data_IF_108846751378
#
_entry.id   IF_108846751378
#
_cell.length_a   1.000
_cell.length_b   1.000
_cell.length_c   1.000
_cell.angle_alpha   90.00
_cell.angle_beta   90.00
_cell.angle_gamma   90.00
#
_symmetry.space_group_name_H-M   'P 1'
#
loop_
_entity.id
_entity.type
_entity.pdbx_description
1 polymer ?
#
# COMPACT_ATOMS: atom_id res chain seq x y z
N UNK A 1 9.44 10.96 6.31
CA UNK A 1 10.32 10.22 5.36
C UNK A 1 9.79 10.56 4.47
N UNK A 2 11.17 10.27 3.14
CA UNK A 2 10.87 11.12 1.92
C UNK A 2 9.77 9.60 1.29
N UNK A 3 8.63 9.63 0.88
CA UNK A 3 7.70 8.38 0.24
C UNK A 3 8.23 8.88 -1.41
N UNK A 4 7.93 7.15 -1.77
CA UNK A 4 8.39 7.29 -3.52
C UNK A 4 7.00 7.09 -4.22
N UNK A 5 6.00 6.94 -3.43
CA UNK A 5 4.63 7.10 -4.19
C UNK A 5 4.60 8.76 -4.53
N UNK A 6 4.72 9.30 -3.40
CA UNK A 6 4.76 10.83 -3.42
C UNK A 6 5.54 11.16 -4.59
N UNK A 7 6.54 10.97 -4.61
CA UNK A 7 7.80 11.55 -5.57
C UNK A 7 7.13 10.83 -7.12
N UNK A 8 6.73 9.31 -7.52
CA UNK A 8 5.77 9.39 -8.48
C UNK A 8 4.63 10.16 -8.88
N UNK A 9 4.04 10.40 -7.91
CA UNK A 9 2.51 11.39 -8.05
C UNK A 9 3.01 12.66 -8.21
N UNK A 10 3.96 13.57 -7.98
CA UNK A 10 4.76 14.53 -8.49
C UNK A 10 4.80 14.37 -10.02
N UNK A 11 5.81 13.35 -10.28
CA UNK A 11 6.19 12.93 -11.62
C UNK A 11 4.84 12.99 -12.31
N UNK A 12 3.87 12.17 -12.01
CA UNK A 12 2.68 12.56 -12.97
C UNK A 12 1.97 13.33 -12.86
N UNK A 13 2.34 14.04 -12.10
CA UNK A 13 0.93 15.56 -12.20
C UNK A 13 1.91 16.51 -12.91
N UNK A 14 3.36 16.05 -12.72
CA UNK A 14 4.07 17.49 -13.84
C UNK A 14 4.15 16.60 -14.98
N UNK A 15 3.73 15.18 -15.64
CA UNK A 15 3.33 15.03 -17.00
C UNK A 15 2.13 15.46 -17.82
N UNK A 16 0.72 15.62 -17.19
CA UNK A 16 -0.36 16.17 -17.53
C UNK A 16 -0.14 17.50 -17.82
N UNK A 17 -0.62 17.45 -19.22
CA UNK A 17 -0.54 18.51 -20.60
C UNK A 17 -1.35 20.14 -19.15
N UNK A 18 -2.21 20.06 -18.83
CA UNK A 18 -2.68 21.45 -18.14
C UNK A 18 -2.70 21.12 -16.58
N UNK A 19 -1.75 21.76 -15.50
CA UNK A 19 -0.82 21.11 -14.65
C UNK A 19 -0.55 22.43 -13.74
N UNK A 20 -0.83 22.57 -12.21
CA UNK A 20 0.20 23.48 -11.52
C UNK A 20 1.12 23.09 -11.60
N UNK A 21 2.45 24.00 -12.39
CA UNK A 21 3.52 24.75 -12.03
C UNK A 21 3.77 25.06 -10.91
N UNK A 22 3.56 26.08 -10.30
CA UNK A 22 3.46 26.55 -9.25
C UNK A 22 3.56 25.76 -8.26
N UNK A 23 2.44 25.30 -7.71
CA UNK A 23 2.20 24.07 -6.44
C UNK A 23 3.51 23.30 -6.62
N UNK A 24 3.48 22.76 -7.61
CA UNK A 24 4.01 21.64 -7.83
C UNK A 24 5.68 22.25 -7.72
N UNK A 25 6.13 23.20 -8.61
CA UNK A 25 7.70 23.98 -7.77
C UNK A 25 7.62 23.83 -6.30
N UNK A 26 6.66 24.41 -5.21
CA UNK A 26 6.42 24.53 -3.91
C UNK A 26 6.90 23.69 -3.58
N UNK A 27 5.77 21.93 -3.95
CA UNK A 27 6.14 20.77 -3.70
C UNK A 27 7.36 20.03 -3.63
N UNK A 28 8.38 20.36 -4.93
CA UNK A 28 9.68 19.74 -4.86
C UNK A 28 10.34 20.32 -4.69
N UNK A 29 9.99 22.04 -4.45
CA UNK A 29 10.90 22.83 -3.48
C UNK A 29 11.09 22.23 -1.64
N UNK A 30 9.84 22.06 -0.88
CA UNK A 30 10.23 21.43 -0.03
C UNK A 30 10.97 19.95 0.19
N UNK A 31 10.49 19.11 -0.80
CA UNK A 31 11.21 17.72 -0.84
C UNK A 31 12.49 17.95 -0.53
N UNK A 32 13.23 19.06 -1.80
CA UNK A 32 14.64 19.43 -1.68
C UNK A 32 15.31 20.22 -0.23
N UNK A 33 14.24 20.83 0.34
CA UNK A 33 14.92 21.53 2.20
C UNK A 33 14.91 20.28 2.47
N UNK A 34 13.57 19.47 2.57
CA UNK A 34 14.08 18.00 3.39
C UNK A 34 15.39 17.04 3.44
N UNK A 35 15.91 17.07 1.77
CA UNK A 35 17.06 16.43 1.49
C UNK A 35 18.44 17.25 1.76
N UNK A 36 18.07 19.14 1.92
CA UNK A 36 19.21 19.57 2.12
C UNK A 36 19.96 19.36 0.68
N UNK A 37 19.41 19.25 -0.50
CA UNK A 37 19.57 19.62 -1.97
C UNK A 37 20.30 20.76 -2.07
N UNK A 38 20.84 21.34 -1.87
CA UNK A 38 21.33 22.88 -1.93
C UNK A 38 21.60 23.20 -3.65
N UNK A 39 21.83 22.45 -4.07
CA UNK A 39 21.68 22.80 -5.76
C UNK A 39 20.36 23.44 -6.43
N UNK A 40 19.62 22.18 -5.83
CA UNK A 40 18.01 21.90 -6.49
C UNK A 40 17.25 23.35 -5.59
N UNK A 41 17.75 23.53 -4.05
CA UNK A 41 16.84 24.44 -3.22
C UNK A 41 17.14 25.90 -3.99
N UNK A 42 18.43 26.37 -4.33
CA UNK A 42 18.88 27.68 -5.09
C UNK A 42 17.76 27.11 -6.37
N UNK A 43 17.58 26.91 -7.38
CA UNK A 43 17.40 27.03 -8.40
C UNK A 43 15.84 26.93 -8.22
N UNK A 44 15.43 26.51 -7.15
CA UNK A 44 13.78 26.24 -7.41
C UNK A 44 13.23 27.70 -6.36
N UNK A 45 14.42 28.45 -5.38
CA UNK A 45 14.02 29.26 -5.02
C UNK A 45 14.37 30.69 -5.97
N UNK A 46 15.32 30.53 -6.63
CA UNK A 46 15.31 31.56 -7.66
C UNK A 46 14.32 31.67 -8.82
N UNK A 47 14.06 30.48 -9.01
CA UNK A 47 12.28 30.21 -9.84
C UNK A 47 11.22 31.01 -8.84
N UNK A 48 11.14 30.78 -8.03
CA UNK A 48 9.84 31.27 -6.76
C UNK A 48 9.74 32.67 -6.40
N UNK A 49 10.81 33.24 -6.78
CA UNK A 49 10.62 34.71 -6.38
C UNK A 49 11.21 35.51 -7.72
N UNK A 50 11.42 37.15 -7.79
CA UNK A 50 11.80 37.95 -8.83
C UNK A 50 13.22 37.70 -8.36
N UNK A 51 13.82 37.79 -9.91
CA UNK A 51 15.15 38.38 -10.11
C UNK A 51 15.87 39.48 -9.77
N UNK A 52 15.99 39.87 -8.38
CA UNK A 52 16.35 41.30 -7.90
C UNK A 52 17.28 41.19 -7.02
N UNK A 53 18.43 41.93 -7.00
CA UNK A 53 19.79 41.67 -6.11
C UNK A 53 19.11 41.83 -4.83
N UNK A 54 18.51 42.22 -4.65
CA UNK A 54 17.75 41.95 -2.59
C UNK A 54 17.32 40.23 -2.26
N UNK A 55 16.62 40.22 -2.89
CA UNK A 55 16.13 38.90 -3.39
C UNK A 55 17.34 37.71 -3.68
N UNK A 56 18.08 37.78 -4.26
CA UNK A 56 19.52 37.15 -4.72
C UNK A 56 20.32 37.30 -3.24
N UNK A 57 20.19 37.96 -2.63
CA UNK A 57 21.13 37.81 -1.52
C UNK A 57 20.08 37.41 -0.38
N UNK A 58 18.91 37.64 -0.75
CA UNK A 58 18.08 37.11 1.08
C UNK A 58 17.88 35.51 0.95
N UNK A 59 18.17 34.77 -0.93
CA UNK A 59 18.50 33.02 -1.33
C UNK A 59 19.68 33.26 -0.41
N UNK A 60 20.25 33.62 -1.08
CA UNK A 60 21.83 33.49 -0.36
C UNK A 60 22.09 33.31 1.04
N UNK A 61 21.46 34.75 1.49
CA UNK A 61 21.55 33.87 2.86
C UNK A 61 20.85 33.23 3.59
N UNK A 62 19.56 32.37 3.32
CA UNK A 62 18.75 31.42 3.81
C UNK A 62 19.38 29.84 3.61
N UNK A 63 20.08 29.99 2.11
CA UNK A 63 20.45 29.00 1.96
C UNK A 63 22.18 28.53 2.63
N UNK A 64 22.78 29.67 2.60
CA UNK A 64 23.76 29.42 3.41
C UNK A 64 24.11 28.95 4.66
N UNK A 65 22.83 29.26 5.38
CA UNK A 65 22.44 28.67 6.81
C UNK A 65 21.56 27.22 6.65
N UNK A 66 21.65 26.51 5.27
CA UNK A 66 21.10 25.31 4.57
C UNK A 66 22.32 24.63 4.87
N UNK A 67 23.31 25.05 4.09
CA UNK A 67 24.54 24.62 3.85
C UNK A 67 25.65 24.46 5.06
N UNK A 68 25.65 24.85 6.14
CA UNK A 68 26.16 24.77 7.05
C UNK A 68 25.67 23.92 7.79
N UNK A 69 25.05 23.65 8.03
CA UNK A 69 23.50 22.43 8.70
C UNK A 69 24.36 21.25 7.96
N UNK A 70 24.81 21.41 6.64
CA UNK A 70 25.01 20.02 5.84
C UNK A 70 26.62 19.82 5.71
N UNK A 71 27.37 20.58 6.46
CA UNK A 71 29.17 20.76 6.93
C UNK A 71 29.25 21.55 6.00
N UNK A 72 28.81 21.64 4.54
CA UNK A 72 29.52 22.10 3.16
C UNK A 72 30.49 23.47 3.79
N UNK A 73 31.39 23.67 2.74
CA UNK A 73 32.62 24.69 3.30
C UNK A 73 31.97 25.94 2.27
N UNK A 74 32.12 26.93 2.84
CA UNK A 74 31.67 28.32 2.37
C UNK A 74 32.57 28.61 0.56
N UNK A 75 33.45 28.06 0.60
CA UNK A 75 33.93 28.48 -0.72
C UNK A 75 33.21 27.50 -1.96
N UNK A 76 32.70 26.19 -0.84
CA UNK A 76 32.27 25.28 -2.47
C UNK A 76 30.83 26.05 -2.27
N UNK A 77 29.95 26.36 -1.75
CA UNK A 77 28.88 27.04 -1.36
C UNK A 77 28.53 28.38 -2.19
N UNK A 78 29.64 28.88 -2.03
CA UNK A 78 29.68 30.46 -2.95
C UNK A 78 30.12 30.16 -4.54
N UNK A 79 30.35 29.33 -4.64
CA UNK A 79 30.83 28.57 -5.81
C UNK A 79 29.51 27.85 -6.80
N UNK A 80 28.63 27.01 -6.05
CA UNK A 80 27.31 26.74 -6.02
C UNK A 80 26.64 27.61 -6.86
N UNK A 81 26.43 28.86 -5.28
CA UNK A 81 25.21 30.09 -5.90
C UNK A 81 25.64 30.48 -7.23
N UNK A 82 27.25 31.18 -7.39
CA UNK A 82 27.05 31.51 -8.94
C UNK A 82 27.03 30.41 -9.62
N UNK A 83 27.18 29.45 -10.53
CA UNK A 83 26.83 27.89 -10.81
C UNK A 83 25.59 27.76 -10.90
N UNK A 84 24.65 28.10 -10.25
CA UNK A 84 23.15 27.78 -10.27
C UNK A 84 22.94 28.74 -10.65
N UNK A 85 22.82 30.28 -10.20
CA UNK A 85 22.34 31.33 -10.64
C UNK A 85 22.55 32.11 -12.35
N UNK A 86 24.08 31.49 -12.75
CA UNK A 86 24.38 31.59 -14.00
C UNK A 86 23.09 30.48 -14.89
N UNK A 87 22.12 29.47 -14.43
CA UNK A 87 21.90 28.52 -15.16
C UNK A 87 20.62 28.70 -15.03
N UNK A 88 20.11 30.04 -14.17
CA UNK A 88 18.91 30.50 -13.88
C UNK A 88 18.64 31.18 -14.77
N UNK A 89 19.76 32.28 -15.33
CA UNK A 89 19.81 33.44 -16.22
C UNK A 89 19.80 32.69 -17.59
N UNK A 90 20.90 31.70 -18.27
CA UNK A 90 20.49 30.85 -19.31
C UNK A 90 18.77 30.39 -19.53
N UNK A 91 18.18 29.55 -18.50
CA UNK A 91 16.75 29.39 -18.53
C UNK A 91 15.81 30.64 -18.88
N UNK A 92 16.33 31.51 -18.37
CA UNK A 92 15.75 32.89 -18.45
C UNK A 92 15.48 33.93 -19.68
N UNK A 93 16.72 33.33 -20.23
CA UNK A 93 17.23 34.21 -21.06
C UNK A 93 16.18 33.87 -22.38
N UNK A 94 15.83 35.09 -23.18
CA UNK A 94 15.21 34.93 -24.32
C UNK A 94 14.74 35.91 -25.40
N UNK A 95 14.45 36.63 -26.30
CA UNK A 95 14.08 37.25 -27.15
C UNK A 95 12.97 37.79 -27.17
N UNK A 96 12.79 39.07 -26.34
CA UNK A 96 11.59 39.36 -26.46
C UNK A 96 10.82 40.71 -27.75
N UNK A 97 9.47 40.53 -27.75
CA UNK A 97 9.11 42.05 -28.74
C UNK A 97 9.07 42.58 -28.53
N UNK A 98 9.80 43.93 -28.65
CA UNK A 98 9.53 45.33 -28.50
C UNK A 98 8.20 45.64 -29.57
N UNK A 99 6.89 46.18 -28.72
CA UNK A 99 6.31 46.63 -29.80
C UNK A 99 5.98 48.09 -30.01
N UNK A 100 7.01 48.68 -29.17
CA UNK A 100 7.34 50.49 -29.91
C UNK A 100 8.30 50.73 -31.20
N UNK A 101 9.19 49.21 -31.16
CA UNK A 101 10.13 49.79 -32.71
C UNK A 101 10.23 48.26 -33.49
N UNK A 102 8.86 47.04 -32.76
CA UNK A 102 8.97 46.44 -33.91
C UNK A 102 9.90 45.69 -34.07
N UNK A 103 10.92 45.53 -33.18
CA UNK A 103 12.51 44.68 -32.83
C UNK A 103 12.51 43.79 -31.87
N UNK A 104 12.96 42.43 -32.27
CA UNK A 104 13.17 41.39 -31.73
C UNK A 104 15.01 42.29 -30.20
N UNK A 105 14.61 42.00 -29.28
CA UNK A 105 15.58 42.30 -28.12
C UNK A 105 16.38 41.19 -27.87
N UNK A 106 16.84 40.99 -28.45
CA UNK A 106 18.08 39.83 -28.27
C UNK A 106 18.53 39.72 -26.43
N UNK A 107 18.76 38.17 -25.98
CA UNK A 107 19.40 37.61 -24.70
C UNK A 107 18.70 38.86 -23.66
N UNK A 108 17.59 39.05 -23.55
CA UNK A 108 16.81 39.56 -22.29
C UNK A 108 16.63 38.30 -21.21
N UNK A 109 16.50 38.83 -19.83
CA UNK A 109 16.42 38.12 -19.13
C UNK A 109 14.90 38.39 -18.40
N UNK A 110 14.33 37.43 -18.29
CA UNK A 110 12.70 37.47 -17.32
C UNK A 110 12.57 37.56 -16.39
N UNK A 111 13.06 38.61 -15.47
CA UNK A 111 12.66 38.70 -13.33
C UNK A 111 11.92 38.43 -12.83
N UNK A 112 10.72 37.91 -13.89
CA UNK A 112 9.18 37.77 -13.17
C UNK A 112 9.18 36.52 -12.25
N UNK A 113 8.71 36.03 -11.13
CA UNK A 113 8.83 34.96 -10.78
C UNK A 113 8.05 33.78 -11.07
N UNK A 114 7.97 32.37 -11.48
CA UNK A 114 6.67 31.62 -12.14
C UNK A 114 5.55 31.93 -11.54
N UNK A 115 4.85 32.37 -11.10
CA UNK A 115 3.73 32.94 -10.30
C UNK A 115 3.26 34.16 -11.73
N UNK A 116 4.55 34.74 -11.73
CA UNK A 116 4.29 36.13 -12.87
C UNK A 116 3.99 35.51 -13.87
N UNK A 117 4.96 34.54 -14.21
CA UNK A 117 5.18 33.84 -15.87
C UNK A 117 3.96 33.63 -15.90
N UNK A 118 3.39 32.62 -15.19
CA UNK A 118 2.03 32.28 -15.81
C UNK A 118 1.10 33.19 -15.79
N UNK A 119 0.86 34.16 -15.10
CA UNK A 119 0.03 35.49 -15.19
C UNK A 119 0.09 35.71 -16.52
N UNK A 120 1.22 36.22 -16.87
CA UNK A 120 1.44 36.86 -18.17
C UNK A 120 1.03 35.85 -19.33
N UNK A 121 1.30 34.73 -19.02
CA UNK A 121 0.94 33.34 -20.25
C UNK A 121 -0.38 33.07 -20.48
N UNK A 122 -1.02 32.91 -19.23
CA UNK A 122 -2.61 33.24 -19.37
C UNK A 122 -3.17 34.69 -19.60
N UNK A 123 -2.45 35.71 -19.38
CA UNK A 123 -3.01 37.24 -19.91
C UNK A 123 -2.81 37.55 -21.43
N UNK A 124 -1.55 36.48 -22.24
CA UNK A 124 -1.30 36.97 -23.49
C UNK A 124 -2.18 35.73 -24.59
N UNK A 125 -2.69 34.57 -23.59
CA UNK A 125 -3.53 33.71 -24.08
C UNK A 125 -5.03 34.16 -24.27
N UNK A 126 -5.24 34.76 -23.03
CA UNK A 126 -6.84 35.70 -23.18
C UNK A 126 -6.41 36.61 -24.27
N UNK A 127 -5.72 37.30 -24.10
CA UNK A 127 -5.50 38.41 -25.39
C UNK A 127 -5.67 38.17 -27.13
N UNK A 128 -4.86 36.90 -27.34
CA UNK A 128 -4.94 36.22 -28.49
C UNK A 128 -6.21 36.03 -28.73
N UNK A 129 -6.90 35.09 -27.87
CA UNK A 129 -8.56 34.75 -27.92
C UNK A 129 -9.14 35.39 -28.03
N UNK A 130 -9.42 36.95 -27.81
CA UNK A 130 -10.21 37.50 -27.55
C UNK A 130 -9.60 39.09 -29.00
N UNK A 131 -9.03 38.68 -29.63
CA UNK A 131 -8.33 39.67 -30.95
C UNK A 131 -8.94 39.11 -31.85
N UNK A 132 -10.49 39.38 -31.48
CA UNK A 132 -11.27 38.95 -33.02
C UNK A 132 -11.74 40.40 -33.69
N UNK A 133 -11.64 40.42 -35.21
CA UNK A 133 -12.26 41.55 -36.47
C UNK A 133 -14.09 41.41 -36.12
N UNK A 134 -14.55 42.60 -35.63
CA UNK A 134 -15.72 43.01 -35.63
C UNK A 134 -16.32 42.46 -36.93
N UNK A 135 -17.48 42.47 -37.07
CA UNK A 135 -18.54 41.92 -38.15
C UNK A 135 -18.68 42.86 -38.88
N UNK A 136 -19.10 43.16 -40.38
CA UNK A 136 -19.43 44.01 -41.10
C UNK A 136 -18.76 45.56 -41.50
N UNK A 137 -17.60 45.32 -41.14
CA UNK A 137 -16.72 46.56 -41.56
C UNK A 137 -16.79 46.41 -43.03
N UNK A 138 -16.27 47.85 -43.31
CA UNK A 138 -15.88 48.10 -45.01
C UNK A 138 -14.92 47.54 -45.75
N UNK A 139 -14.97 47.19 -46.72
CA UNK A 139 -13.45 46.72 -46.81
C UNK A 139 -12.26 47.53 -46.59
N UNK A 140 -12.17 48.89 -47.14
CA UNK A 140 -10.96 49.19 -46.73
C UNK A 140 -10.61 49.07 -45.49
N UNK A 141 -11.52 49.02 -43.98
CA UNK A 141 -11.21 48.57 -42.58
C UNK A 141 -10.89 47.86 -42.41
N UNK A 142 -11.85 46.65 -42.39
CA UNK A 142 -11.29 45.19 -42.88
C UNK A 142 -9.47 44.97 -42.89
N UNK A 143 -9.07 45.49 -44.42
CA UNK A 143 -7.72 45.15 -44.64
C UNK A 143 -7.20 45.68 -43.18
N UNK A 144 -6.94 47.16 -42.96
CA UNK A 144 -6.53 47.78 -41.68
C UNK A 144 -7.06 46.55 -40.20
N UNK A 145 -7.78 46.45 -39.98
CA UNK A 145 -8.10 45.49 -39.01
C UNK A 145 -7.71 44.05 -39.04
N UNK A 146 -7.30 43.82 -40.39
CA UNK A 146 -6.85 42.39 -40.10
C UNK A 146 -5.02 42.81 -40.29
N UNK A 147 -4.38 43.81 -40.31
CA UNK A 147 -3.14 43.73 -40.61
C UNK A 147 -2.76 44.39 -39.16
N UNK A 148 -3.81 44.58 -38.30
CA UNK A 148 -3.35 45.05 -37.08
C UNK A 148 -3.70 43.67 -36.06
N UNK A 149 -4.26 43.01 -36.41
CA UNK A 149 -4.97 41.45 -35.92
C UNK A 149 -3.62 40.76 -36.05
N UNK A 150 -3.23 40.44 -37.33
CA UNK A 150 -1.80 39.83 -37.76
C UNK A 150 -0.92 39.89 -36.73
N UNK A 151 -0.77 41.14 -36.45
CA UNK A 151 0.53 42.13 -35.66
C UNK A 151 0.92 41.32 -34.40
N UNK A 152 -0.58 41.57 -34.18
CA UNK A 152 -0.80 41.24 -32.79
C UNK A 152 -0.98 40.08 -32.61
N UNK A 153 -1.18 39.08 -33.31
CA UNK A 153 -1.00 37.59 -33.04
C UNK A 153 -0.19 37.26 -33.29
N UNK A 154 0.70 37.45 -34.27
CA UNK A 154 2.26 37.34 -34.16
C UNK A 154 3.13 37.56 -32.48
N UNK A 155 2.92 38.69 -31.94
CA UNK A 155 3.05 39.25 -31.19
C UNK A 155 2.91 37.95 -29.60
N UNK A 156 1.42 37.80 -29.35
CA UNK A 156 0.95 37.49 -28.61
C UNK A 156 1.30 36.09 -28.68
N UNK A 157 1.47 35.29 -29.62
CA UNK A 157 2.01 33.47 -30.13
C UNK A 157 3.56 33.94 -30.01
N UNK A 158 4.50 34.68 -30.59
CA UNK A 158 6.15 34.85 -30.07
C UNK A 158 5.55 34.72 -28.33
N UNK A 159 5.45 35.71 -27.45
CA UNK A 159 5.11 35.61 -26.18
C UNK A 159 4.74 34.59 -25.26
N UNK A 160 3.78 33.85 -25.82
CA UNK A 160 3.33 32.42 -25.08
C UNK A 160 4.52 31.42 -25.26
N UNK A 161 5.21 31.38 -26.85
CA UNK A 161 6.33 30.41 -27.22
C UNK A 161 6.99 30.97 -26.26
N UNK A 162 7.77 31.83 -25.78
CA UNK A 162 8.86 32.34 -24.88
C UNK A 162 8.51 32.01 -23.46
N UNK A 163 7.45 32.11 -22.80
CA UNK A 163 7.00 31.98 -21.84
C UNK A 163 7.11 30.25 -21.53
N UNK A 164 6.34 29.19 -22.98
CA UNK A 164 6.19 28.35 -22.42
C UNK A 164 7.33 27.76 -22.45
N UNK A 165 8.46 28.14 -23.12
CA UNK A 165 9.70 27.44 -23.18
C UNK A 165 10.66 27.72 -21.94
N UNK A 166 10.43 28.92 -21.80
CA UNK A 166 10.95 29.15 -20.04
C UNK A 166 10.38 27.87 -18.83
N UNK A 167 9.16 28.02 -19.09
CA UNK A 167 8.13 27.32 -18.12
C UNK A 167 8.75 25.79 -18.15
N UNK A 168 8.64 25.01 -19.74
CA UNK A 168 9.19 23.88 -19.60
C UNK A 168 10.42 23.67 -19.25
N UNK A 169 11.63 24.39 -19.31
CA UNK A 169 12.83 23.95 -18.92
C UNK A 169 13.01 24.23 -17.57
N UNK A 170 12.08 24.70 -16.85
CA UNK A 170 12.07 24.86 -15.67
C UNK A 170 10.66 23.28 -15.19
N UNK A 171 9.86 23.06 -15.55
CA UNK A 171 9.33 21.92 -15.48
C UNK A 171 10.45 20.57 -15.55
N UNK A 172 11.17 20.74 -16.50
CA UNK A 172 12.31 19.58 -16.86
C UNK A 172 13.28 19.45 -16.10
N UNK A 173 13.72 20.16 -15.50
CA UNK A 173 14.50 20.28 -14.30
C UNK A 173 14.00 19.55 -13.08
N UNK A 174 12.50 20.04 -12.50
CA UNK A 174 11.57 19.47 -12.12
C UNK A 174 11.55 17.68 -12.08
N UNK A 175 11.38 17.94 -13.23
CA UNK A 175 11.28 16.22 -13.92
C UNK A 175 12.35 15.50 -13.66
N UNK A 176 13.64 16.08 -14.14
CA UNK A 176 14.93 15.84 -13.91
C UNK A 176 15.27 15.29 -12.82
N UNK A 177 14.95 16.21 -11.82
CA UNK A 177 15.41 15.72 -10.29
C UNK A 177 14.19 14.88 -9.36
N UNK A 178 13.06 14.82 -9.62
CA UNK A 178 12.76 14.33 -9.28
C UNK A 178 12.85 12.04 -9.86
N UNK A 179 12.96 12.21 -10.99
CA UNK A 179 13.46 10.85 -11.81
C UNK A 179 14.83 10.72 -10.86
N UNK A 180 15.33 11.36 -10.43
CA UNK A 180 16.61 11.36 -9.94
C UNK A 180 16.67 10.76 -8.29
N UNK A 181 15.45 11.82 -7.72
CA UNK A 181 15.59 11.27 -6.90
C UNK A 181 14.37 9.75 -6.71
N UNK A 182 13.48 9.40 -7.76
CA UNK A 182 12.75 7.80 -8.21
C UNK A 182 13.74 7.04 -7.83
N UNK A 183 14.67 6.79 -8.83
CA UNK A 183 16.00 5.83 -9.09
C UNK A 183 17.06 5.86 -8.08
N UNK A 184 16.91 6.81 -7.54
CA UNK A 184 17.89 7.27 -5.80
C UNK A 184 17.21 6.42 -5.03
N UNK A 185 15.69 6.61 -4.84
CA UNK A 185 14.82 6.00 -3.92
C UNK A 185 14.73 4.12 -3.82
N UNK A 186 14.84 3.89 -5.62
CA UNK A 186 14.70 2.83 -6.21
C UNK A 186 16.07 2.04 -6.01
N UNK A 187 17.33 2.47 -5.95
CA UNK A 187 18.32 2.39 -5.71
C UNK A 187 18.95 2.43 -4.42
N UNK A 188 18.05 2.73 -3.60
CA UNK A 188 18.24 3.24 -1.96
C UNK A 188 17.42 1.92 -1.30
N UNK A 189 16.53 1.87 -1.89
CA UNK A 189 15.99 0.30 -2.10
C UNK A 189 16.55 -0.91 -2.15
N UNK A 190 17.19 -0.78 -3.09
CA UNK A 190 18.62 -1.50 -3.80
C UNK A 190 20.05 -1.44 -3.28
N UNK A 191 20.12 -0.84 -2.07
CA UNK A 191 21.80 -0.04 -1.66
C UNK A 191 21.79 -0.82 -0.19
N UNK A 192 20.40 -1.05 0.49
CA UNK A 192 20.14 -0.98 1.54
C UNK A 192 20.33 -2.70 1.72
N UNK A 193 20.31 -3.26 0.69
CA UNK A 193 20.76 -4.70 0.53
C UNK A 193 22.19 -5.08 0.57
N UNK A 194 22.80 -4.02 0.38
CA UNK A 194 24.46 -4.34 -0.05
C UNK A 194 25.52 -3.54 0.85
N UNK A 195 24.57 -3.06 2.09
CA UNK A 195 26.16 -2.57 3.13
C UNK A 195 26.35 -4.27 4.41
N UNK A 196 25.41 -4.81 4.01
CA UNK A 196 25.96 -6.22 4.76
C UNK A 196 26.61 -7.44 4.00
N UNK A 197 27.05 -7.45 2.75
CA UNK A 197 27.81 -8.13 2.11
C UNK A 197 28.99 -7.77 1.55
N UNK A 198 29.52 -6.05 1.98
CA UNK A 198 30.56 -5.42 1.40
C UNK A 198 30.90 -5.29 0.03
N UNK A 199 29.59 -4.80 -1.02
CA UNK A 199 29.29 -4.22 -2.26
C UNK A 199 29.31 -4.56 -3.61
N UNK A 200 28.19 -4.66 -4.12
CA UNK A 200 27.95 -4.90 -4.90
C UNK A 200 27.81 -5.86 -6.18
N UNK A 201 26.88 -7.11 -5.68
CA UNK A 201 26.33 -8.02 -6.99
C UNK A 201 24.88 -9.13 -5.96
N UNK A 202 23.97 -8.40 -5.50
CA UNK A 202 22.95 -9.49 -5.58
C UNK A 202 21.58 -9.24 -6.36
N UNK A 203 20.92 -10.38 -6.87
CA UNK A 203 19.59 -10.22 -7.40
C UNK A 203 18.47 -9.76 -6.93
N UNK A 204 17.61 -9.09 -7.31
CA UNK A 204 16.28 -8.92 -7.29
C UNK A 204 15.51 -9.76 -7.04
N UNK A 205 15.56 -10.96 -6.84
CA UNK A 205 14.63 -12.34 -6.50
C UNK A 205 14.08 -12.25 -5.70
N UNK A 206 12.79 -12.83 -5.18
CA UNK A 206 11.78 -12.95 -4.08
C UNK A 206 11.97 -14.41 -3.13
N UNK A 207 12.61 -14.72 -2.55
CA UNK A 207 13.41 -15.58 -2.27
C UNK A 207 12.21 -16.56 -0.95
N UNK A 208 11.30 -15.93 -0.63
CA UNK A 208 10.07 -17.03 0.53
C UNK A 208 8.57 -15.83 0.08
N UNK A 209 7.70 -16.32 0.67
CA UNK A 209 6.48 -16.00 1.42
C UNK A 209 6.21 -16.41 2.30
N UNK A 210 5.86 -14.76 3.09
CA UNK A 210 5.25 -15.19 4.55
C UNK A 210 3.79 -15.01 4.34
N UNK A 211 2.75 -15.95 4.99
CA UNK A 211 1.59 -15.98 4.85
C UNK A 211 1.07 -14.81 6.11
N UNK A 212 0.65 -14.03 6.66
CA UNK A 212 0.11 -13.39 7.77
C UNK A 212 -1.39 -13.35 7.59
N UNK A 213 -1.58 -14.36 8.93
CA UNK A 213 -3.40 -14.49 8.84
C UNK A 213 -3.91 -14.75 10.53
N UNK A 214 -5.15 -14.63 10.50
CA UNK A 214 -5.46 -15.30 12.53
C UNK A 214 -5.62 -16.77 12.12
N UNK A 215 -5.05 -17.20 13.59
CA UNK A 215 -4.66 -18.89 13.59
C UNK A 215 -6.20 -19.31 13.51
N UNK A 216 -7.21 -18.67 13.55
CA UNK A 216 -8.60 -19.09 13.14
C UNK A 216 -9.03 -19.42 11.76
N UNK A 217 -8.47 -18.98 10.74
CA UNK A 217 -8.57 -18.86 9.54
C UNK A 217 -7.42 -20.17 8.71
N UNK A 218 -6.85 -20.82 9.59
CA UNK A 218 -5.72 -21.75 8.83
C UNK A 218 -6.18 -22.45 8.25
N UNK A 219 -7.69 -22.94 8.12
CA UNK A 219 -8.12 -23.58 7.01
C UNK A 219 -8.15 -23.24 5.62
N UNK A 220 -8.31 -21.86 5.52
CA UNK A 220 -8.34 -21.31 4.59
C UNK A 220 -7.06 -21.17 3.95
N UNK A 221 -6.00 -20.58 5.01
CA UNK A 221 -4.18 -20.62 4.73
C UNK A 221 -3.68 -21.92 4.11
N UNK A 222 -4.26 -22.97 4.54
CA UNK A 222 -4.37 -24.14 4.27
C UNK A 222 -4.38 -24.48 2.50
N UNK A 223 -5.92 -24.43 2.16
CA UNK A 223 -6.32 -24.36 0.75
C UNK A 223 -5.16 -23.56 0.23
N UNK A 224 -4.76 -22.10 0.29
CA UNK A 224 -3.91 -20.85 -0.09
C UNK A 224 -2.42 -21.54 -0.27
N UNK A 225 -1.70 -22.03 0.43
CA UNK A 225 -0.82 -23.38 0.60
C UNK A 225 -0.86 -24.18 -0.14
N UNK A 226 -1.48 -25.02 -0.63
CA UNK A 226 -1.84 -26.08 -1.58
C UNK A 226 -1.77 -25.56 -2.76
N UNK A 227 -2.66 -24.33 -3.05
CA UNK A 227 -2.21 -23.56 -4.34
C UNK A 227 -1.40 -23.04 -4.34
N UNK A 228 -0.47 -22.55 -3.99
CA UNK A 228 0.60 -21.85 -4.13
C UNK A 228 1.82 -23.12 -4.52
N UNK A 229 1.87 -23.99 -3.85
CA UNK A 229 2.73 -24.95 -4.20
C UNK A 229 1.94 -26.27 -5.37
N UNK A 230 0.78 -26.02 -6.22
CA UNK A 230 0.14 -26.20 -7.36
C UNK A 230 0.58 -25.26 -8.43
N UNK A 231 1.08 -24.09 -8.10
CA UNK A 231 1.76 -23.13 -9.36
C UNK A 231 3.14 -23.60 -8.90
N UNK A 232 3.40 -23.82 -8.29
CA UNK A 232 5.02 -24.31 -8.37
C UNK A 232 6.02 -23.72 -7.07
N UNK A 233 5.35 -23.16 -6.39
CA UNK A 233 6.15 -23.12 -5.26
C UNK A 233 6.31 -24.21 -4.68
N UNK A 234 7.89 -24.24 -4.08
CA UNK A 234 8.37 -25.47 -3.60
C UNK A 234 7.38 -25.60 -1.65
N UNK A 235 7.48 -27.06 -1.42
CA UNK A 235 6.74 -27.54 -0.95
C UNK A 235 7.89 -27.23 0.74
N UNK A 236 8.26 -26.27 0.99
CA UNK A 236 8.90 -26.73 1.84
C UNK A 236 9.08 -25.00 3.05
N UNK A 237 9.58 -25.25 4.03
CA UNK A 237 9.74 -23.95 5.31
C UNK A 237 10.79 -22.91 4.35
N UNK A 238 11.37 -22.80 3.90
CA UNK A 238 12.47 -22.09 3.27
C UNK A 238 11.56 -21.18 2.37
N UNK A 239 10.80 -21.58 1.29
CA UNK A 239 10.04 -20.94 0.30
C UNK A 239 8.32 -20.27 0.49
N UNK A 240 7.79 -20.95 1.72
CA UNK A 240 6.54 -20.84 2.62
C UNK A 240 6.54 -20.65 4.27
N UNK A 241 6.15 -19.97 4.88
CA UNK A 241 6.21 -20.17 6.10
C UNK A 241 4.66 -19.19 6.51
N UNK A 242 4.61 -19.89 8.12
CA UNK A 242 3.59 -19.19 8.61
C UNK A 242 2.91 -19.86 10.03
N UNK A 243 2.90 -19.54 10.96
CA UNK A 243 2.59 -19.66 12.44
C UNK A 243 1.61 -20.94 12.60
N UNK A 244 1.17 -21.45 12.30
CA UNK A 244 -0.03 -22.19 12.21
C UNK A 244 -0.19 -23.20 11.14
N UNK A 245 0.53 -23.57 10.31
CA UNK A 245 0.88 -24.92 9.58
C UNK A 245 2.15 -25.80 9.85
N UNK A 246 1.28 -27.14 10.31
CA UNK A 246 2.82 -27.84 10.11
C UNK A 246 3.93 -28.20 8.94
N UNK A 247 5.07 -27.82 8.99
CA UNK A 247 5.76 -28.24 8.02
C UNK A 247 6.12 -26.43 7.55
N UNK A 248 5.33 -25.70 7.59
CA UNK A 248 5.73 -24.43 7.27
C UNK A 248 5.63 -23.81 8.57
N UNK A 249 5.58 -23.90 9.57
CA UNK A 249 5.71 -23.51 11.22
C UNK A 249 7.06 -22.82 11.33
N UNK A 250 7.27 -22.37 12.39
CA UNK A 250 8.08 -21.66 12.98
C UNK A 250 8.99 -22.59 13.91
N UNK A 251 10.29 -22.55 13.49
CA UNK A 251 11.31 -23.30 14.11
C UNK A 251 10.92 -23.50 16.03
N UNK A 252 10.69 -25.10 16.67
CA UNK A 252 10.83 -24.96 18.25
C UNK A 252 11.79 -24.75 18.87
N UNK A 253 11.05 -23.52 19.88
CA UNK A 253 11.68 -22.88 20.70
C UNK A 253 12.35 -21.07 20.34
N UNK A 254 11.91 -21.07 19.11
CA UNK A 254 12.13 -19.48 19.20
C UNK A 254 11.05 -18.80 19.06
N UNK A 255 11.00 -17.74 19.35
CA UNK A 255 9.99 -16.10 19.84
C UNK A 255 9.61 -15.80 18.29
N UNK A 256 8.29 -16.30 18.27
CA UNK A 256 7.34 -15.86 16.65
C UNK A 256 7.96 -14.32 16.32
N UNK A 257 8.20 -13.43 17.01
CA UNK A 257 8.55 -12.24 17.01
C UNK A 257 9.70 -11.91 16.33
N UNK A 258 10.89 -12.60 17.24
CA UNK A 258 11.75 -12.86 16.71
C UNK A 258 12.49 -13.52 15.70
N UNK A 259 11.80 -14.48 15.23
CA UNK A 259 11.94 -15.14 14.46
C UNK A 259 11.46 -14.38 12.60
N UNK A 260 9.93 -14.26 12.94
CA UNK A 260 9.65 -12.82 12.21
C UNK A 260 10.24 -11.57 12.01
N UNK A 261 11.03 -11.29 12.98
CA UNK A 261 11.90 -9.75 12.50
C UNK A 261 12.96 -10.44 12.04
N UNK A 262 13.73 -11.27 12.23
CA UNK A 262 14.78 -11.91 11.48
C UNK A 262 14.50 -12.58 9.69
N UNK A 263 13.13 -13.12 9.66
CA UNK A 263 12.71 -13.56 8.27
C UNK A 263 12.84 -11.84 7.51
N UNK A 264 11.75 -10.92 8.58
CA UNK A 264 11.04 -9.63 7.63
C UNK A 264 12.90 -9.18 6.93
N UNK A 265 13.87 -9.00 8.14
CA UNK A 265 14.77 -8.37 7.98
C UNK A 265 16.38 -8.84 6.77
N UNK A 266 16.34 -9.80 7.02
CA UNK A 266 17.23 -10.89 6.42
C UNK A 266 16.86 -11.45 5.44
N UNK A 267 15.70 -12.02 4.78
CA UNK A 267 15.21 -12.38 3.78
C UNK A 267 14.44 -11.56 2.63
N UNK A 268 14.67 -12.37 1.72
CA UNK A 268 13.59 -11.17 0.48
C UNK A 268 12.06 -11.49 0.37
N UNK A 269 11.41 -11.62 1.47
CA UNK A 269 10.15 -11.69 2.05
C UNK A 269 8.67 -11.14 1.05
N UNK A 270 8.08 -12.15 0.33
CA UNK A 270 6.69 -11.44 0.64
C UNK A 270 5.89 -11.60 1.13
N UNK A 271 4.73 -10.78 1.63
CA UNK A 271 3.91 -10.94 2.82
C UNK A 271 2.56 -11.30 1.58
N UNK A 272 1.55 -12.30 2.01
CA UNK A 272 0.16 -12.29 1.91
C UNK A 272 -0.29 -12.07 3.07
N UNK A 273 -0.95 -11.38 2.79
CA UNK A 273 -2.13 -11.00 4.24
C UNK A 273 -3.24 -11.45 4.11
N UNK A 274 -3.94 -12.27 4.73
CA UNK A 274 -4.88 -12.99 4.62
C UNK A 274 -6.04 -12.45 5.48
N UNK A 275 -6.62 -11.21 5.12
CA UNK A 275 -7.90 -11.07 5.58
C UNK A 275 -9.07 -10.91 6.15
N UNK A 276 -9.46 -11.08 7.10
CA UNK A 276 -10.74 -11.60 7.99
C UNK A 276 -11.16 -10.64 9.13
N UNK A 277 -12.31 -10.88 9.34
CA UNK A 277 -13.27 -10.20 11.01
C UNK A 277 -11.72 -10.79 11.64
N UNK A 278 -11.42 -12.16 11.57
CA UNK A 278 -10.65 -12.73 12.83
C UNK A 278 -9.40 -11.90 13.29
N UNK A 279 -8.96 -11.75 11.28
CA UNK A 279 -7.63 -10.74 11.38
C UNK A 279 -7.99 -9.79 12.04
N UNK A 280 -8.67 -8.74 11.58
CA UNK A 280 -8.71 -7.34 12.80
C UNK A 280 -9.20 -7.32 14.26
N UNK A 281 -9.30 -8.78 14.75
CA UNK A 281 -9.97 -8.78 16.28
C UNK A 281 -8.61 -9.62 16.64
N UNK A 282 -7.53 -9.62 15.53
CA UNK A 282 -6.03 -10.61 15.91
C UNK A 282 -5.45 -9.23 16.61
N UNK A 283 -4.98 -9.01 17.73
CA UNK A 283 -3.72 -7.69 18.10
C UNK A 283 -2.62 -8.33 17.95
N UNK A 284 -2.14 -9.44 17.85
CA UNK A 284 -0.71 -9.95 17.13
C UNK A 284 -1.13 -9.89 15.79
N UNK A 285 -2.08 -9.92 14.88
CA UNK A 285 -2.08 -10.16 12.90
C UNK A 285 -1.80 -8.47 13.11
N UNK A 286 -2.55 -7.60 13.84
CA UNK A 286 -2.68 -6.23 13.66
C UNK A 286 -0.85 -5.49 13.73
N UNK A 287 -0.41 -6.23 14.76
CA UNK A 287 1.00 -5.59 15.26
C UNK A 287 1.73 -6.07 14.19
N UNK A 288 1.72 -7.62 13.96
CA UNK A 288 2.39 -8.02 12.47
C UNK A 288 1.85 -7.36 10.91
N UNK A 289 0.75 -7.25 10.95
CA UNK A 289 0.65 -5.95 10.02
C UNK A 289 1.70 -4.77 9.99
N UNK A 290 1.63 -3.85 10.98
CA UNK A 290 2.62 -2.78 11.35
C UNK A 290 3.78 -3.33 11.20
N UNK A 291 4.33 -4.32 11.54
CA UNK A 291 5.96 -4.15 11.46
C UNK A 291 5.69 -5.05 10.05
N UNK A 292 5.61 -5.92 9.27
CA UNK A 292 5.52 -6.47 7.88
C UNK A 292 4.78 -5.47 7.06
N UNK A 293 4.27 -4.62 7.10
CA UNK A 293 4.21 -3.03 6.02
C UNK A 293 5.29 -2.25 6.01
N UNK A 294 5.77 -1.94 6.94
CA UNK A 294 7.22 -1.15 7.58
C UNK A 294 8.09 -1.70 6.58
N UNK A 295 8.74 -3.70 6.42
CA UNK A 295 9.65 -3.99 6.16
C UNK A 295 9.20 -5.17 4.97
N UNK A 296 8.03 -5.31 4.66
CA UNK A 296 7.79 -5.86 3.39
C UNK A 296 8.58 -5.26 2.10
N UNK A 297 9.47 -6.50 1.38
CA UNK A 297 9.18 -5.78 0.19
C UNK A 297 8.17 -5.39 -0.99
N UNK A 298 7.31 -6.84 -0.58
CA UNK A 298 6.15 -6.90 -1.70
C UNK A 298 5.26 -7.18 -0.56
N UNK A 299 4.24 -6.94 -0.51
CA UNK A 299 2.86 -7.83 -0.11
C UNK A 299 1.70 -7.43 -1.03
N UNK A 300 0.55 -9.03 -0.88
CA UNK A 300 -0.56 -8.75 -1.44
C UNK A 300 -1.33 -9.06 -0.47
N UNK A 301 -2.88 -8.41 -0.71
CA UNK A 301 -4.04 -9.01 0.52
C UNK A 301 -4.68 -9.99 -0.10
N UNK A 302 -5.31 -11.12 0.56
CA UNK A 302 -5.71 -11.82 -0.11
C UNK A 302 -7.47 -11.97 0.56
N UNK A 303 -9.07 -11.85 0.43
CA UNK A 303 -10.06 -11.66 1.45
C UNK A 303 -10.42 -13.11 1.47
N UNK A 304 -10.34 -13.28 2.55
CA UNK A 304 -11.82 -14.54 2.81
C UNK A 304 -13.11 -14.38 2.32
N UNK A 305 -13.62 -15.41 2.06
CA UNK A 305 -15.18 -15.35 0.97
C UNK A 305 -15.90 -14.21 1.48
N UNK A 306 -16.00 -13.81 2.93
CA UNK A 306 -17.23 -13.67 3.77
C UNK A 306 -16.94 -11.97 4.25
N UNK A 307 -15.13 -11.60 4.15
CA UNK A 307 -14.85 -10.78 4.70
C UNK A 307 -15.17 -9.34 3.20
N UNK A 308 -15.46 -8.14 3.84
CA UNK A 308 -15.91 -7.04 2.30
C UNK A 308 -14.90 -6.03 1.97
N UNK A 309 -14.59 -5.63 1.22
CA UNK A 309 -13.72 -4.72 1.08
C UNK A 309 -13.21 -3.62 1.76
N UNK A 310 -14.66 -2.99 2.22
CA UNK A 310 -15.05 -1.71 2.60
C UNK A 310 -14.70 -1.86 4.20
N UNK A 311 -14.53 -3.14 4.49
CA UNK A 311 -13.98 -3.43 6.08
C UNK A 311 -12.70 -3.62 6.08
N UNK A 312 -12.06 -3.30 5.20
CA UNK A 312 -10.48 -3.18 5.10
C UNK A 312 -9.96 -1.74 5.56
N UNK A 313 -9.34 -1.86 7.10
CA UNK A 313 -8.71 -0.22 7.86
C UNK A 313 -7.35 -0.87 8.15
N UNK A 314 -6.63 0.40 8.23
CA UNK A 314 -5.25 0.58 8.72
C UNK A 314 -4.69 0.26 8.24
N UNK A 315 -2.83 -0.06 7.90
CA UNK A 315 -2.11 0.09 7.34
C UNK A 315 -2.17 -0.43 6.06
N UNK A 316 -3.37 -0.96 5.30
CA UNK A 316 -2.99 -1.66 4.40
C UNK A 316 -3.96 -0.59 3.69
N UNK A 317 -3.75 -0.41 2.29
CA UNK A 317 -4.13 0.37 1.33
C UNK A 317 -5.34 -0.37 0.42
N UNK A 318 -6.57 -0.09 0.95
CA UNK A 318 -7.85 -0.71 -0.02
C UNK A 318 -7.89 -0.45 -1.11
N UNK A 319 -7.39 0.57 -1.85
CA UNK A 319 -7.04 0.75 -3.66
C UNK A 319 -6.30 -0.08 -4.22
N UNK A 320 -5.56 -0.70 -3.30
CA UNK A 320 -4.43 -2.05 -3.98
C UNK A 320 -5.54 -2.92 -4.38
N UNK A 321 -4.13 -3.68 -5.49
CA UNK A 321 -4.96 -4.86 -5.92
C UNK A 321 -4.88 -5.95 -4.88
N UNK A 322 -6.39 -6.28 -4.74
CA UNK A 322 -6.71 -7.10 -3.60
C UNK A 322 -7.53 -8.18 -4.15
N UNK A 323 -8.23 -9.72 -4.05
CA UNK A 323 -8.67 -10.60 -4.51
C UNK A 323 -9.69 -11.71 -3.39
N UNK A 324 -10.53 -11.87 -3.65
CA UNK A 324 -11.28 -13.23 -2.61
C UNK A 324 -11.00 -14.78 -2.94
N UNK A 325 -10.83 -14.72 -2.20
CA UNK A 325 -10.41 -16.22 -2.58
C UNK A 325 -11.36 -16.92 -3.21
N UNK A 326 -12.60 -16.78 -3.30
CA UNK A 326 -13.68 -17.47 -4.08
C UNK A 326 -14.00 -16.46 -5.44
N UNK A 327 -12.92 -15.53 -6.15
CA UNK A 327 -12.89 -15.27 -6.83
C UNK A 327 -12.41 -15.62 -8.13
N UNK A 328 -12.80 -16.12 -9.07
CA UNK A 328 -12.28 -17.38 -10.18
C UNK A 328 -11.39 -16.20 -10.61
N UNK A 329 -11.70 -15.16 -11.36
CA UNK A 329 -10.43 -14.08 -12.39
C UNK A 329 -9.73 -13.54 -11.22
N UNK A 330 -9.69 -12.91 -10.48
CA UNK A 330 -8.61 -12.81 -9.09
C UNK A 330 -7.93 -13.91 -8.93
N UNK A 331 -8.19 -15.46 -8.97
CA UNK A 331 -7.02 -16.24 -8.92
C UNK A 331 -6.11 -16.26 -10.21
N UNK A 332 -6.45 -16.16 -11.49
CA UNK A 332 -5.70 -16.03 -12.58
C UNK A 332 -4.81 -15.25 -12.39
N UNK A 333 -5.50 -13.63 -12.14
CA UNK A 333 -4.13 -12.90 -12.11
C UNK A 333 -3.45 -12.90 -11.08
N UNK A 334 -4.03 -13.27 -9.43
CA UNK A 334 -3.26 -13.62 -8.70
C UNK A 334 -2.24 -15.18 -8.67
N UNK A 335 -1.83 -15.72 -9.56
CA UNK A 335 -1.45 -16.31 -9.95
C UNK A 335 -0.50 -15.99 -11.47
N UNK A 336 -0.61 -15.40 -11.87
CA UNK A 336 0.10 -14.97 -12.93
C UNK A 336 1.15 -13.87 -12.18
N UNK A 337 0.51 -13.04 -11.02
CA UNK A 337 1.40 -12.31 -10.29
C UNK A 337 2.83 -12.93 -9.30
N UNK A 338 2.54 -14.26 -8.79
CA UNK A 338 3.05 -14.89 -7.97
C UNK A 338 4.13 -16.03 -9.28
N UNK A 339 3.95 -16.13 -10.34
CA UNK A 339 4.73 -16.54 -11.54
C UNK A 339 5.38 -15.53 -11.54
N UNK A 340 5.43 -14.55 -11.96
CA UNK A 340 6.13 -13.35 -12.03
C UNK A 340 7.31 -13.26 -11.19
N UNK A 341 6.52 -12.81 -9.93
CA UNK A 341 7.18 -12.15 -8.41
C UNK A 341 8.33 -13.67 -8.09
N UNK A 342 8.23 -14.78 -8.57
CA UNK A 342 9.21 -15.78 -7.87
C UNK A 342 9.66 -16.36 -9.19
N UNK A 343 9.45 -16.00 -10.31
CA UNK A 343 10.19 -16.39 -11.57
C UNK A 343 10.57 -17.92 -11.90
N UNK A 344 8.85 -18.36 -11.53
CA UNK A 344 8.17 -19.94 -11.62
C UNK A 344 8.20 -19.89 -13.20
N UNK A 345 8.19 -21.75 -13.31
CA UNK A 345 8.13 -21.91 -14.70
C UNK A 345 6.86 -22.04 -14.92
N UNK A 346 6.08 -21.75 -16.20
CA UNK A 346 4.56 -21.38 -15.92
C UNK A 346 3.90 -23.18 -16.43
N UNK A 347 2.79 -23.22 -15.12
CA UNK A 347 2.33 -24.55 -15.66
C UNK A 347 1.21 -24.35 -16.31
N UNK A 348 0.81 -25.96 -17.17
CA UNK A 348 0.23 -26.14 -18.46
C UNK A 348 -1.50 -25.51 -17.58
N UNK A 349 -2.32 -24.84 -18.67
CA UNK A 349 -3.35 -24.03 -18.75
C UNK A 349 -4.60 -25.26 -18.04
N UNK A 350 -4.45 -26.62 -18.37
CA UNK A 350 -5.60 -27.88 -17.84
C UNK A 350 -5.82 -27.88 -17.09
N UNK A 351 -4.03 -28.19 -15.89
CA UNK A 351 -3.80 -28.54 -14.86
C UNK A 351 -4.31 -27.43 -13.94
N UNK A 352 -3.70 -26.15 -14.22
CA UNK A 352 -4.69 -25.00 -13.46
C UNK A 352 -5.79 -24.88 -13.58
N UNK A 353 -6.73 -25.39 -14.48
CA UNK A 353 -8.11 -24.93 -14.41
C UNK A 353 -8.77 -26.29 -13.53
N UNK A 354 -7.94 -27.50 -13.56
CA UNK A 354 -8.55 -28.49 -12.28
C UNK A 354 -8.07 -27.93 -11.07
N UNK A 355 -6.74 -27.70 -10.61
CA UNK A 355 -6.77 -27.00 -9.43
C UNK A 355 -7.15 -25.90 -8.86
N UNK A 356 -7.11 -24.99 -10.04
CA UNK A 356 -8.51 -23.85 -9.53
C UNK A 356 -10.03 -24.48 -8.94
N UNK A 357 -10.27 -25.49 -9.73
CA UNK A 357 -11.87 -25.63 -9.58
C UNK A 357 -11.83 -26.71 -8.51
N UNK A 358 -10.55 -27.47 -7.93
CA UNK A 358 -10.82 -27.87 -6.86
C UNK A 358 -10.59 -26.49 -5.61
N UNK A 359 -9.46 -25.78 -5.74
CA UNK A 359 -9.57 -24.89 -4.64
C UNK A 359 -10.70 -24.11 -4.38
N UNK A 360 -11.55 -23.88 -5.30
CA UNK A 360 -12.61 -23.12 -5.28
C UNK A 360 -13.81 -23.82 -4.53
N UNK A 361 -13.97 -25.24 -5.44
CA UNK A 361 -15.12 -25.62 -4.26
C UNK A 361 -14.90 -26.11 -2.74
N UNK A 362 -13.74 -26.16 -2.45
CA UNK A 362 -13.23 -26.21 -0.78
C UNK A 362 -13.45 -25.15 -0.24
N UNK A 363 -12.84 -23.90 -0.88
CA UNK A 363 -13.17 -22.48 -0.72
C UNK A 363 -14.72 -22.23 -0.50
N UNK A 364 -15.04 -22.36 -1.23
CA UNK A 364 -16.93 -22.24 -1.42
C UNK A 364 -17.36 -22.88 0.21
N UNK A 365 -16.64 -23.94 0.33
CA UNK A 365 -17.75 -25.37 1.12
C UNK A 365 -16.77 -24.70 2.95
N UNK A 366 -15.71 -24.25 2.96
CA UNK A 366 -15.69 -23.04 3.93
C UNK A 366 -16.15 -22.16 4.40
N UNK A 367 -16.53 -21.42 3.63
CA UNK A 367 -17.20 -20.16 3.33
C UNK A 367 -18.65 -20.28 3.59
N UNK A 368 -19.18 -21.52 3.13
CA UNK A 368 -20.81 -21.64 3.43
C UNK A 368 -20.90 -22.30 5.32
N UNK A 369 -19.61 -22.75 6.01
CA UNK A 369 -19.78 -22.92 7.21
C UNK A 369 -19.50 -21.95 7.94
N UNK A 370 -18.37 -20.83 7.55
CA UNK A 370 -18.16 -20.14 8.46
C UNK A 370 -19.46 -18.74 8.38
N UNK A 371 -20.06 -18.90 7.32
CA UNK A 371 -21.82 -18.04 7.00
C UNK A 371 -22.87 -18.63 7.86
N UNK A 372 -22.79 -20.11 8.13
CA UNK A 372 -23.88 -20.47 8.52
C UNK A 372 -23.48 -20.67 10.34
N UNK A 373 -22.30 -20.16 10.58
CA UNK A 373 -22.32 -19.89 12.03
C UNK A 373 -21.79 -18.03 11.82
N UNK A 374 -22.56 -17.19 11.23
CA UNK A 374 -21.78 -16.27 11.02
C UNK A 374 -20.70 -15.51 12.24
N UNK A 375 -19.40 -16.42 11.66
CA UNK A 375 -18.39 -16.33 11.78
C UNK A 375 -18.00 -16.07 13.80
N UNK A 376 -18.78 -16.64 14.28
CA UNK A 376 -18.77 -17.19 15.55
C UNK A 376 -18.08 -18.29 15.80
N UNK A 377 -17.41 -18.88 17.22
CA UNK A 377 -16.50 -19.79 17.48
C UNK A 377 -17.02 -20.20 18.82
N UNK A 378 -17.05 -21.47 18.93
CA UNK A 378 -17.08 -21.91 20.36
C UNK A 378 -15.64 -22.61 20.11
N UNK A 379 -15.21 -22.89 21.48
CA UNK A 379 -13.96 -23.12 21.54
C UNK A 379 -13.76 -24.41 23.06
N UNK A 380 -13.56 -25.24 23.41
CA UNK A 380 -13.36 -25.79 24.68
C UNK A 380 -12.03 -25.69 25.19
N UNK A 381 -12.07 -25.02 26.35
CA UNK A 381 -11.51 -24.49 26.65
C UNK A 381 -10.23 -25.46 28.01
N UNK A 382 -11.48 -26.31 28.84
CA UNK A 382 -10.96 -27.18 29.70
C UNK A 382 -11.95 -28.26 30.18
N UNK A 383 -11.85 -29.96 30.43
CA UNK A 383 -12.82 -30.43 30.74
C UNK A 383 -12.62 -30.94 32.05
N UNK A 384 -13.57 -30.86 33.00
CA UNK A 384 -13.33 -31.48 34.30
C UNK A 384 -13.99 -32.29 34.66
N UNK A 385 -13.72 -33.17 35.37
CA UNK A 385 -14.64 -33.94 36.23
C UNK A 385 -15.33 -33.92 37.65
N UNK A 386 -16.58 -34.15 37.43
CA UNK A 386 -17.65 -33.60 38.54
C UNK A 386 -18.34 -34.67 39.00
N UNK A 387 -17.35 -35.48 39.58
CA UNK A 387 -17.91 -37.11 40.65
C UNK A 387 -18.21 -37.89 39.90
N UNK A 388 -18.95 -39.04 39.70
CA UNK A 388 -18.54 -40.40 38.87
C UNK A 388 -19.49 -40.17 37.80
N UNK A 389 -20.71 -39.14 37.62
CA UNK A 389 -21.37 -39.23 36.70
C UNK A 389 -21.68 -37.81 35.45
N UNK A 390 -21.12 -36.56 36.40
CA UNK A 390 -20.55 -35.50 35.52
C UNK A 390 -19.56 -34.64 35.13
N UNK A 391 -19.98 -34.03 33.92
CA UNK A 391 -18.82 -33.29 33.10
C UNK A 391 -19.02 -31.80 33.07
N UNK A 392 -17.76 -31.45 33.61
CA UNK A 392 -17.70 -29.50 33.45
C UNK A 392 -16.96 -29.32 32.72
N UNK A 393 -17.67 -28.46 31.58
CA UNK A 393 -17.50 -28.16 30.22
C UNK A 393 -16.75 -26.55 30.40
N UNK A 394 -15.43 -25.85 30.69
CA UNK A 394 -15.35 -24.49 29.97
C UNK A 394 -15.28 -24.62 28.53
N UNK A 395 -16.47 -23.82 27.89
CA UNK A 395 -16.40 -23.13 26.67
C UNK A 395 -15.96 -21.66 26.43
N UNK A 396 -15.44 -21.59 25.29
CA UNK A 396 -15.02 -19.93 25.15
C UNK A 396 -16.29 -20.07 24.19
N UNK A 397 -16.53 -19.00 24.14
CA UNK A 397 -17.31 -18.10 22.99
C UNK A 397 -17.19 -17.36 22.68
N UNK A 398 -16.90 -17.19 21.31
CA UNK A 398 -16.85 -15.91 20.50
C UNK A 398 -17.87 -15.77 19.42
N UNK A 399 -17.75 -13.73 19.75
CA UNK A 399 -18.41 -13.38 18.60
C UNK A 399 -17.84 -12.29 18.18
N UNK A 400 -17.96 -12.53 16.59
CA UNK A 400 -16.83 -11.41 16.28
C UNK A 400 -17.60 -10.31 15.90
N UNK A 401 -18.92 -10.39 16.10
CA UNK A 401 -19.55 -9.98 14.67
C UNK A 401 -20.72 -8.31 15.29
N UNK A 402 -20.65 -7.28 15.21
CA UNK A 402 -21.83 -6.31 15.63
C UNK A 402 -23.49 -6.82 16.07
N UNK A 403 -24.38 -8.10 15.71
CA UNK A 403 -24.97 -8.83 15.97
C UNK A 403 -25.14 -9.26 17.57
N UNK A 404 -26.47 -10.23 17.94
CA UNK A 404 -26.41 -10.35 18.90
C UNK A 404 -26.49 -11.96 18.31
N UNK A 405 -25.84 -13.13 19.17
CA UNK A 405 -25.98 -14.38 18.49
C UNK A 405 -26.95 -15.15 19.56
N UNK A 406 -27.79 -15.73 18.98
CA UNK A 406 -28.57 -17.01 19.48
C UNK A 406 -28.29 -18.42 19.40
N UNK A 407 -28.33 -19.00 20.02
CA UNK A 407 -28.02 -20.45 19.30
C UNK A 407 -29.13 -21.53 19.33
N UNK A 408 -29.46 -22.32 18.26
CA UNK A 408 -30.34 -23.16 18.31
C UNK A 408 -29.88 -24.23 18.49
N UNK A 409 -28.92 -25.30 19.05
CA UNK A 409 -28.60 -26.10 19.37
C UNK A 409 -26.46 -25.82 19.20
N UNK A 410 -26.41 -26.49 20.51
CA UNK A 410 -24.84 -26.94 20.35
C UNK A 410 -24.28 -28.43 20.71
N UNK A 411 -23.66 -28.82 19.67
CA UNK A 411 -22.99 -30.53 20.05
C UNK A 411 -21.44 -30.64 20.60
N UNK A 412 -21.23 -30.82 21.54
CA UNK A 412 -19.87 -31.23 22.09
C UNK A 412 -19.52 -32.85 21.74
N UNK A 413 -18.43 -33.24 20.63
CA UNK A 413 -17.69 -34.94 20.64
C UNK A 413 -16.39 -34.48 21.56
N UNK A 414 -16.63 -35.17 22.58
CA UNK A 414 -15.20 -35.14 23.44
C UNK A 414 -14.75 -36.51 22.78
N UNK A 415 -13.25 -36.50 22.75
CA UNK A 415 -12.36 -38.24 22.36
C UNK A 415 -11.22 -38.59 23.90
N UNK A 416 -11.24 -39.34 24.75
CA UNK A 416 -10.09 -39.60 25.10
C UNK A 416 -9.27 -40.16 25.08
N UNK A 417 -8.04 -40.95 25.52
CA UNK A 417 -7.16 -41.26 25.61
C UNK A 417 -7.18 -42.86 24.55
N UNK A 418 -7.94 -43.21 24.83
CA UNK A 418 -8.50 -44.64 24.13
C UNK A 418 -9.00 -44.61 23.02
N UNK A 419 -9.64 -43.74 22.64
CA UNK A 419 -10.63 -43.12 21.41
C UNK A 419 -11.55 -43.29 21.78
N UNK A 420 -12.29 -43.70 23.10
CA UNK A 420 -13.80 -43.38 23.66
C UNK A 420 -14.36 -42.02 23.48
N UNK A 421 -15.32 -41.98 22.84
CA UNK A 421 -16.52 -40.60 22.60
C UNK A 421 -17.50 -40.30 23.57
N UNK A 422 -17.85 -39.11 23.80
CA UNK A 422 -18.95 -38.36 24.58
C UNK A 422 -19.28 -37.57 23.63
N UNK A 423 -20.51 -37.54 23.30
CA UNK A 423 -21.14 -36.55 23.31
C UNK A 423 -22.12 -36.03 24.14
N UNK A 424 -21.89 -34.57 24.02
CA UNK A 424 -22.87 -33.58 24.61
C UNK A 424 -24.09 -32.64 23.63
N UNK A 425 -25.11 -32.78 23.78
CA UNK A 425 -26.08 -32.25 22.53
C UNK A 425 -26.88 -31.15 23.65
N UNK A 426 -26.84 -30.05 23.44
CA UNK A 426 -27.31 -28.48 24.08
C UNK A 426 -28.44 -28.03 23.23
N UNK A 427 -29.62 -28.46 23.72
CA UNK A 427 -31.05 -27.72 22.75
C UNK A 427 -32.01 -27.62 23.65
N UNK A 428 -31.63 -27.26 24.96
CA UNK A 428 -32.65 -26.49 26.09
C UNK A 428 -32.69 -25.21 25.66
N UNK A 429 -33.50 -24.43 25.36
CA UNK A 429 -34.02 -23.26 25.67
C UNK A 429 -33.48 -22.15 26.90
N UNK A 430 -33.90 -23.01 28.12
CA UNK A 430 -33.09 -22.60 29.10
C UNK A 430 -31.83 -22.34 29.08
N UNK A 431 -30.68 -23.38 28.97
CA UNK A 431 -29.37 -23.51 28.90
C UNK A 431 -28.57 -22.82 27.38
N UNK A 432 -29.53 -22.59 26.69
CA UNK A 432 -28.92 -21.91 25.35
C UNK A 432 -29.13 -20.56 25.36
N UNK A 433 -30.23 -19.62 26.14
CA UNK A 433 -30.34 -18.70 26.90
C UNK A 433 -29.31 -17.94 27.84
N UNK A 434 -28.49 -18.79 28.23
CA UNK A 434 -27.23 -18.36 29.04
C UNK A 434 -26.53 -18.18 28.10
N UNK A 435 -26.20 -19.00 27.29
CA UNK A 435 -24.83 -18.85 26.35
C UNK A 435 -25.23 -17.84 24.76
N UNK A 436 -26.13 -16.96 25.07
CA UNK A 436 -26.62 -15.76 23.71
C UNK A 436 -25.37 -15.21 24.08
N UNK A 437 -24.97 -14.70 22.82
CA UNK A 437 -23.64 -14.02 22.84
C UNK A 437 -23.81 -12.50 22.14
N UNK A 438 -23.24 -11.32 22.78
CA UNK A 438 -23.62 -10.43 22.53
C UNK A 438 -22.57 -9.77 21.52
N UNK A 439 -22.99 -8.82 21.05
CA UNK A 439 -21.93 -7.61 20.29
C UNK A 439 -20.60 -7.43 20.80
N UNK A 440 -19.28 -8.58 19.70
CA UNK A 440 -18.34 -8.01 19.94
C UNK A 440 -17.80 -8.76 21.52
N UNK A 441 -18.47 -10.02 21.77
CA UNK A 441 -18.15 -10.60 22.96
C UNK A 441 -17.47 -11.55 23.21
N UNK A 442 -16.59 -11.93 24.22
CA UNK A 442 -15.41 -13.27 24.24
C UNK A 442 -15.80 -13.28 25.51
N UNK A 443 -16.53 -14.38 26.06
CA UNK A 443 -16.75 -15.25 27.21
C UNK A 443 -16.57 -16.46 27.51
N UNK A 444 -16.37 -16.93 28.63
CA UNK A 444 -16.21 -18.78 28.77
C UNK A 444 -17.22 -18.63 29.83
N UNK A 445 -18.24 -19.96 29.19
CA UNK A 445 -19.15 -20.50 30.23
C UNK A 445 -18.68 -21.80 30.86
N UNK A 446 -18.84 -22.35 32.03
CA UNK A 446 -18.74 -23.55 32.37
C UNK A 446 -19.57 -24.06 33.08
N UNK A 447 -19.85 -25.10 32.46
CA UNK A 447 -21.46 -26.17 32.53
C UNK A 447 -21.22 -26.85 33.04
N UNK A 448 -22.10 -27.54 33.71
CA UNK A 448 -22.23 -29.27 34.50
C UNK A 448 -23.14 -29.79 33.17
N UNK A 449 -22.35 -31.06 32.62
CA UNK A 449 -23.56 -32.18 31.72
C UNK A 449 -23.45 -33.31 32.83
N UNK A 450 -24.42 -33.71 32.37
CA UNK A 450 -24.10 -35.00 33.24
C UNK A 450 -23.67 -35.77 32.07
N UNK A 451 -23.53 -37.22 32.33
CA UNK A 451 -22.81 -38.43 31.78
C UNK A 451 -22.84 -39.78 32.15
N UNK A 452 -23.45 -40.80 31.20
CA UNK A 452 -24.01 -42.38 31.43
C UNK A 452 -22.53 -42.70 31.91
N UNK A 453 -23.06 -43.16 33.84
CA UNK A 453 -21.92 -43.80 34.18
C UNK A 453 -21.64 -45.52 33.54
N UNK A 454 -22.37 -45.44 32.76
CA UNK A 454 -22.24 -46.75 32.21
C UNK A 454 -21.16 -46.74 30.71
N UNK A 455 -20.67 -45.20 30.41
CA UNK A 455 -19.86 -44.69 29.44
C UNK A 455 -18.04 -45.05 29.63
N UNK A 456 -17.61 -45.77 28.85
CA UNK A 456 -16.30 -46.16 28.89
C UNK A 456 -15.17 -44.88 28.92
N UNK A 457 -15.66 -43.60 28.53
CA UNK A 457 -14.66 -42.27 28.65
C UNK A 457 -14.39 -42.24 29.70
N UNK A 458 -13.08 -42.18 30.11
CA UNK A 458 -12.31 -41.42 31.16
C UNK A 458 -12.27 -39.99 30.93
N UNK A 459 -12.69 -39.16 31.44
CA UNK A 459 -12.54 -37.47 32.08
C UNK A 459 -10.81 -37.84 32.32
N UNK A 460 -9.71 -37.76 31.92
CA UNK A 460 -8.81 -36.83 32.05
C UNK A 460 -8.28 -34.88 31.40
N UNK A 461 -7.57 -34.41 32.44
CA UNK A 461 -7.60 -32.73 32.49
C UNK A 461 -6.89 -32.41 31.12
N UNK A 462 -7.10 -33.03 29.95
CA UNK A 462 -6.43 -32.65 28.72
C UNK A 462 -7.39 -33.75 27.71
N UNK A 463 -8.64 -33.16 27.47
CA UNK A 463 -8.87 -33.08 26.09
C UNK A 463 -8.87 -31.45 25.23
N UNK A 464 -7.88 -31.43 24.50
CA UNK A 464 -8.17 -30.37 23.68
C UNK A 464 -7.73 -30.34 22.34
N UNK A 465 -7.61 -31.44 22.17
CA UNK A 465 -6.60 -31.35 20.66
C UNK A 465 -7.77 -32.17 19.41
N UNK A 466 -8.66 -33.11 20.04
CA UNK A 466 -9.78 -34.02 19.56
C UNK A 466 -10.90 -33.69 19.46
N UNK A 467 -11.50 -32.30 20.30
CA UNK A 467 -12.86 -32.01 20.34
C UNK A 467 -13.70 -31.95 19.23
N UNK A 468 -14.91 -31.90 18.80
CA UNK A 468 -15.48 -31.25 17.91
C UNK A 468 -16.55 -31.02 18.41
N UNK A 469 -16.89 -29.66 17.51
CA UNK A 469 -17.57 -28.93 18.34
C UNK A 469 -18.47 -28.30 16.89
N UNK A 470 -20.10 -28.50 16.78
CA UNK A 470 -20.83 -28.08 16.09
C UNK A 470 -21.95 -27.23 16.16
N UNK A 471 -22.56 -26.58 16.14
CA UNK A 471 -23.88 -25.72 16.16
C UNK A 471 -24.52 -25.08 15.38
N UNK A 472 -25.91 -24.33 15.66
CA UNK A 472 -26.79 -23.36 14.75
C UNK A 472 -26.74 -22.21 15.18
N UNK A 473 -27.03 -21.17 14.90
CA UNK A 473 -27.66 -20.14 15.14
C UNK A 473 -29.03 -20.20 14.52
N UNK A 474 -29.28 -19.05 15.66
CA UNK A 474 -31.26 -18.50 15.20
C UNK A 474 -31.61 -17.60 13.67
#
# INVERSE_FOLDING_TARGET
MLDLAKVQSLIEELQIEKYDIHNSLISVLRIARQRLDIRVVLFLEYNNLELSEENSKAIANKVERLSEKKGMPKREYLKIVKEIFKSVIDTRKCNVFDFSTTELLKDQILSSPVSGLISDLEKYQRLLASNVIPTGLHHQDLYVANQRKNKLDTFYSHEISVLNNILNKIKAFMIGYLMELEEILNTTEGNKQMSTQQTLSIDNKIDKIFISHASKDVKYVKELVDLLNDIGVQKTSKSIFCSSLPGYDIPHGESIYEFLKNELNNNNIMVLFVLSDNYYQSAPCLNEMGAAWITSKKYTTVLTPNFKFEQIVGAIDPTKISFKMNDPVGLDKFRDSIIQTLELEDTDYKIWQEDKAKYLSTVSTLADQEASTQNVSIELERVKNQGEDAVELSLRFINVTTQVIEFRYIEVELTDENGEKLEIVIEEDETLNDMQLMSKENKVINKIFPYDSSSTFRVRRIVNEKTKINFAIV
#
